data_IF_767268155932
#
_entry.id   IF_767268155932
#
_cell.length_a   1.000
_cell.length_b   1.000
_cell.length_c   1.000
_cell.angle_alpha   90.00
_cell.angle_beta   90.00
_cell.angle_gamma   90.00
#
_symmetry.space_group_name_H-M   'P 1'
#
loop_
_entity.id
_entity.type
_entity.pdbx_description
1 polymer ?
#
# COMPACT_ATOMS: atom_id res chain seq x y z
N UNK A 1 -5.68 -15.66 14.73
CA UNK A 1 -5.30 -17.05 15.71
C UNK A 1 -6.21 -18.08 14.80
N UNK A 2 -7.36 -17.46 14.27
CA UNK A 2 -8.41 -19.02 13.54
C UNK A 2 -7.52 -19.57 12.18
N UNK A 3 -6.51 -18.59 11.67
CA UNK A 3 -5.74 -18.91 10.75
C UNK A 3 -4.65 -19.81 10.75
N UNK A 4 -3.99 -19.69 12.09
CA UNK A 4 -2.75 -20.73 12.66
C UNK A 4 -3.43 -21.88 13.37
N UNK A 5 -4.47 -22.07 14.01
CA UNK A 5 -5.03 -22.87 14.66
C UNK A 5 -5.53 -23.61 13.26
N UNK A 6 -5.83 -23.24 11.72
CA UNK A 6 -6.41 -24.41 10.65
C UNK A 6 -4.81 -24.75 9.74
N UNK A 7 -3.91 -24.06 10.08
CA UNK A 7 -2.67 -24.83 9.18
C UNK A 7 -2.27 -25.38 10.45
N UNK A 8 -1.66 -25.39 11.72
CA UNK A 8 -1.70 -26.67 12.87
C UNK A 8 -2.69 -27.74 12.77
N UNK A 9 -3.56 -27.51 12.42
CA UNK A 9 -4.89 -28.41 12.27
C UNK A 9 -4.69 -29.66 11.16
N UNK A 10 -4.02 -29.03 9.80
CA UNK A 10 -3.49 -29.70 8.40
C UNK A 10 -2.45 -30.46 9.07
N UNK A 11 -1.48 -29.73 9.68
CA UNK A 11 -0.33 -30.58 10.13
C UNK A 11 -0.67 -31.71 10.94
N UNK A 12 -1.32 -31.39 11.79
CA UNK A 12 -1.63 -32.66 12.60
C UNK A 12 -2.46 -33.80 12.10
N UNK A 13 -3.05 -33.35 11.06
CA UNK A 13 -3.78 -34.60 10.45
C UNK A 13 -2.60 -35.37 9.62
N UNK A 14 -2.07 -34.47 8.96
CA UNK A 14 -0.71 -35.19 8.40
C UNK A 14 0.46 -36.08 9.00
N UNK A 15 0.17 -35.81 10.26
CA UNK A 15 1.09 -36.13 11.19
C UNK A 15 0.56 -38.18 11.54
N UNK A 16 -0.81 -37.49 12.03
CA UNK A 16 -1.34 -38.87 12.66
C UNK A 16 -1.61 -39.83 11.64
N UNK A 17 -1.62 -39.07 10.62
CA UNK A 17 -2.62 -39.78 8.66
C UNK A 17 -0.94 -40.64 8.40
N UNK A 18 -0.06 -40.23 8.72
CA UNK A 18 0.93 -40.32 7.60
C UNK A 18 0.84 -39.45 6.02
N UNK A 19 0.15 -38.93 5.72
CA UNK A 19 0.44 -38.21 4.98
C UNK A 19 0.92 -36.77 4.49
N UNK A 20 2.04 -37.10 3.55
CA UNK A 20 3.01 -36.08 3.06
C UNK A 20 2.54 -35.04 2.59
N UNK A 21 1.59 -34.99 1.69
CA UNK A 21 0.36 -33.88 0.73
C UNK A 21 0.40 -33.25 1.89
N UNK A 22 -0.41 -33.52 3.03
CA UNK A 22 -0.58 -32.94 4.32
C UNK A 22 0.42 -32.53 5.09
N UNK A 23 1.19 -32.87 4.97
CA UNK A 23 2.60 -32.34 6.12
C UNK A 23 2.92 -31.27 5.19
N UNK A 24 3.33 -31.01 3.94
CA UNK A 24 3.84 -29.87 2.53
C UNK A 24 2.76 -29.03 2.82
N UNK A 25 1.46 -29.06 2.42
CA UNK A 25 0.14 -28.09 2.82
C UNK A 25 0.01 -27.60 3.96
N UNK A 26 -0.11 -28.21 5.08
CA UNK A 26 0.24 -27.45 6.32
C UNK A 26 1.32 -26.65 6.49
N UNK A 27 2.44 -27.35 6.54
CA UNK A 27 3.49 -26.36 6.32
C UNK A 27 3.43 -25.11 5.27
N UNK A 28 3.38 -25.18 4.39
CA UNK A 28 3.11 -23.78 3.46
C UNK A 28 2.14 -22.98 3.71
N UNK A 29 1.04 -23.77 4.50
CA UNK A 29 0.12 -22.56 5.25
C UNK A 29 0.43 -21.85 6.58
N UNK A 30 1.17 -22.37 7.14
CA UNK A 30 1.87 -22.09 8.44
C UNK A 30 3.01 -21.10 8.18
N UNK A 31 3.79 -21.52 7.34
CA UNK A 31 4.78 -20.09 6.30
C UNK A 31 4.51 -18.74 6.02
N UNK A 32 2.96 -18.89 5.34
CA UNK A 32 2.38 -17.57 5.29
C UNK A 32 1.60 -16.82 6.25
N UNK A 33 0.61 -17.73 7.60
CA UNK A 33 0.58 -17.51 8.54
C UNK A 33 1.44 -16.71 9.32
N UNK A 34 2.78 -17.32 9.64
CA UNK A 34 4.15 -16.66 10.05
C UNK A 34 4.16 -15.47 9.70
N UNK A 35 4.80 -15.35 8.04
CA UNK A 35 4.56 -13.81 7.45
C UNK A 35 4.17 -12.95 7.53
N UNK A 36 2.40 -13.36 7.62
CA UNK A 36 1.58 -12.73 7.80
C UNK A 36 1.70 -11.88 9.07
N UNK A 37 1.42 -12.72 10.69
CA UNK A 37 1.65 -12.56 11.41
C UNK A 37 3.01 -11.62 11.97
N UNK A 38 4.51 -11.38 11.47
CA UNK A 38 5.64 -10.94 11.10
C UNK A 38 5.19 -9.54 11.01
N UNK A 39 4.59 -9.56 9.54
CA UNK A 39 4.06 -8.05 8.48
C UNK A 39 3.47 -7.32 10.08
N UNK A 40 2.17 -8.21 9.99
CA UNK A 40 1.84 -7.03 11.29
C UNK A 40 2.22 -6.70 12.07
N UNK A 41 3.17 -7.48 12.80
CA UNK A 41 3.94 -6.78 14.53
C UNK A 41 4.76 -5.49 13.68
N UNK A 42 5.51 -5.83 12.77
CA UNK A 42 6.45 -4.89 12.02
C UNK A 42 5.62 -3.80 11.49
N UNK A 43 4.49 -3.61 11.37
CA UNK A 43 3.97 -2.51 10.86
C UNK A 43 3.23 -1.65 12.40
N UNK A 44 2.68 -2.88 13.02
CA UNK A 44 2.38 -2.15 14.75
C UNK A 44 3.56 -1.28 15.13
N UNK A 45 4.62 -1.78 15.09
CA UNK A 45 6.02 -0.90 15.74
C UNK A 45 6.63 -0.18 14.91
N UNK A 46 6.32 -0.19 13.70
CA UNK A 46 6.04 1.39 13.09
C UNK A 46 5.65 2.30 13.29
N UNK A 47 4.38 1.96 13.34
CA UNK A 47 3.09 3.24 13.86
C UNK A 47 3.66 3.86 15.38
N UNK A 48 4.10 2.77 16.24
CA UNK A 48 4.83 3.03 17.83
C UNK A 48 5.85 3.76 17.78
N UNK A 49 6.51 3.77 16.96
CA UNK A 49 7.70 4.60 16.32
C UNK A 49 7.50 5.55 15.86
N UNK A 50 8.27 7.03 16.90
CA UNK A 50 8.21 8.62 16.27
C UNK A 50 9.90 8.30 15.60
N UNK A 51 9.80 7.71 14.45
CA UNK A 51 10.96 8.27 13.69
C UNK A 51 11.21 10.10 13.35
N UNK A 52 12.25 10.52 13.56
CA UNK A 52 12.12 11.72 12.87
C UNK A 52 12.58 11.52 11.19
N UNK A 53 12.17 12.68 10.71
CA UNK A 53 12.04 12.84 9.20
C UNK A 53 13.28 13.23 8.93
N UNK A 54 13.85 11.91 7.93
CA UNK A 54 15.01 12.09 7.25
C UNK A 54 14.97 12.51 6.10
N UNK A 55 14.70 13.56 5.69
CA UNK A 55 14.82 14.86 4.64
C UNK A 55 16.05 14.42 3.81
N UNK A 56 15.81 13.80 1.84
CA UNK A 56 17.34 14.33 1.81
C UNK A 56 17.05 14.75 0.46
N UNK A 57 17.83 15.65 -0.59
CA UNK A 57 17.35 15.90 -1.81
C UNK A 57 17.49 14.55 -3.14
N UNK A 58 16.16 14.40 -3.00
CA UNK A 58 15.79 13.52 -3.80
C UNK A 58 14.71 13.42 -5.14
N UNK A 59 15.36 13.25 -6.50
CA UNK A 59 14.49 13.09 -7.32
C UNK A 59 12.66 12.24 -7.25
N UNK A 60 11.29 12.70 -6.93
CA UNK A 60 10.20 12.42 -6.49
C UNK A 60 9.48 11.30 -7.08
N UNK A 61 10.33 11.00 -8.80
CA UNK A 61 10.09 9.81 -9.30
C UNK A 61 10.51 8.78 -8.73
N UNK A 62 11.79 8.72 -8.24
CA UNK A 62 12.57 7.21 -7.65
C UNK A 62 11.60 6.53 -7.03
N UNK A 63 10.95 7.33 -5.67
CA UNK A 63 10.33 5.86 -5.30
C UNK A 63 9.27 5.41 -5.96
N UNK A 64 8.44 6.20 -6.75
CA UNK A 64 7.37 5.28 -7.32
C UNK A 64 8.00 4.33 -8.57
N UNK A 65 9.42 4.17 -8.56
CA UNK A 65 10.26 3.82 -9.36
C UNK A 65 10.38 2.30 -9.01
N UNK A 66 11.02 2.52 -7.66
CA UNK A 66 11.28 1.66 -6.95
C UNK A 66 10.13 0.49 -6.64
N UNK A 67 8.89 0.97 -6.52
CA UNK A 67 7.79 0.69 -5.75
C UNK A 67 7.31 -0.59 -6.73
N UNK A 68 6.93 0.08 -7.73
CA UNK A 68 6.69 -0.37 -9.31
C UNK A 68 7.47 -1.43 -9.44
N UNK A 69 8.68 -1.21 -9.64
CA UNK A 69 9.89 -2.56 -9.79
C UNK A 69 9.68 -3.53 -8.89
N UNK A 70 9.38 -3.11 -7.79
CA UNK A 70 9.49 -4.64 -6.38
C UNK A 70 7.85 -4.79 -6.60
N UNK A 71 6.58 -4.45 -7.01
CA UNK A 71 5.45 -5.42 -7.13
C UNK A 71 5.33 -5.73 -8.73
N UNK A 72 5.84 -5.62 -9.93
CA UNK A 72 5.98 -5.72 -11.30
C UNK A 72 5.82 -7.43 -11.29
N UNK A 73 6.27 -8.59 -10.40
CA UNK A 73 6.64 -10.00 -10.58
C UNK A 73 5.02 -9.95 -9.53
N UNK A 74 5.15 -9.37 -8.76
CA UNK A 74 3.41 -9.83 -7.92
C UNK A 74 2.11 -9.25 -8.76
N UNK A 75 2.28 -8.01 -9.27
CA UNK A 75 1.10 -7.94 -10.67
C UNK A 75 1.13 -8.75 -11.50
N UNK A 76 2.04 -9.41 -11.89
CA UNK A 76 2.29 -10.52 -13.20
C UNK A 76 2.01 -11.86 -13.03
N UNK A 77 1.90 -12.37 -11.23
CA UNK A 77 1.34 -13.46 -11.49
C UNK A 77 -0.23 -13.31 -10.90
N UNK A 78 -0.79 -11.59 -10.72
CA UNK A 78 -1.70 -12.09 -10.62
C UNK A 78 -2.14 -11.82 -11.74
N UNK A 79 -1.95 -11.81 -12.65
CA UNK A 79 -2.74 -11.19 -14.39
C UNK A 79 -3.29 -10.14 -14.32
N UNK A 80 -2.14 -8.78 -13.17
CA UNK A 80 -2.80 -6.96 -13.50
C UNK A 80 -1.60 -6.62 -14.31
N UNK A 81 -1.79 -5.92 -14.79
CA UNK A 81 -1.70 -4.34 -15.41
C UNK A 81 -0.92 -3.76 -14.61
N UNK A 82 0.67 -3.39 -14.26
CA UNK A 82 0.67 -2.29 -13.29
C UNK A 82 1.52 -1.46 -14.24
N UNK A 83 0.80 0.29 -14.23
CA UNK A 83 1.59 0.76 -15.16
C UNK A 83 2.20 1.96 -14.16
N UNK A 84 3.07 2.73 -15.28
CA UNK A 84 3.29 3.76 -14.12
C UNK A 84 3.36 5.02 -14.93
N UNK A 85 3.00 5.97 -14.60
CA UNK A 85 3.12 7.19 -15.73
C UNK A 85 4.00 8.69 -14.91
N UNK A 86 4.65 8.93 -16.00
CA UNK A 86 5.66 9.99 -15.10
C UNK A 86 4.87 11.66 -15.76
N UNK A 87 4.23 12.66 -15.08
CA UNK A 87 4.31 13.77 -15.63
C UNK A 87 4.57 14.90 -14.71
N UNK A 88 5.77 14.66 -13.74
CA UNK A 88 6.54 15.50 -12.75
C UNK A 88 8.19 15.89 -13.74
N UNK A 89 8.59 17.15 -13.50
CA UNK A 89 9.57 17.73 -13.34
C UNK A 89 10.45 16.83 -12.27
N UNK A 90 11.48 16.13 -12.31
CA UNK A 90 12.31 15.65 -12.12
C UNK A 90 13.42 16.11 -11.45
N UNK A 91 13.02 17.62 -10.90
CA UNK A 91 13.59 18.74 -9.57
C UNK A 91 13.78 17.30 -8.80
N UNK A 92 14.91 17.45 -7.91
CA UNK A 92 14.89 17.17 -6.51
C UNK A 92 14.59 17.90 -5.58
N UNK A 93 13.81 17.57 -4.68
CA UNK A 93 13.24 17.76 -3.62
C UNK A 93 13.52 17.35 -2.25
N UNK A 94 13.57 18.00 -1.19
CA UNK A 94 13.87 17.73 0.38
C UNK A 94 12.44 16.30 0.68
N UNK A 95 12.66 15.03 0.73
CA UNK A 95 11.92 14.69 0.64
C UNK A 95 12.39 13.39 1.58
N UNK A 96 11.19 12.93 2.47
CA UNK A 96 11.78 10.91 2.71
C UNK A 96 11.37 10.16 2.19
N UNK A 97 12.22 9.38 0.95
CA UNK A 97 12.05 8.39 -0.12
C UNK A 97 11.48 7.65 0.54
N UNK A 98 12.20 6.86 1.67
CA UNK A 98 11.76 5.33 1.99
C UNK A 98 10.60 5.77 2.89
N UNK A 99 10.18 6.62 3.58
CA UNK A 99 8.63 7.21 4.46
C UNK A 99 7.41 6.66 2.86
N UNK A 100 8.18 7.76 1.79
CA UNK A 100 6.99 7.83 0.92
C UNK A 100 6.79 6.39 -0.14
N UNK A 101 8.18 5.30 -0.31
CA UNK A 101 8.46 4.09 -0.61
C UNK A 101 6.92 3.31 0.58
N UNK A 102 7.27 3.70 1.36
CA UNK A 102 6.30 2.78 2.34
C UNK A 102 4.80 3.15 2.08
N UNK A 103 4.03 4.19 2.06
CA UNK A 103 2.98 4.60 1.63
C UNK A 103 2.79 4.20 0.45
N UNK A 104 3.39 4.29 -0.31
CA UNK A 104 3.18 4.05 -2.12
C UNK A 104 3.27 2.18 -2.44
N UNK A 105 4.25 1.61 -1.54
CA UNK A 105 3.94 -0.51 -1.40
C UNK A 105 2.80 -0.41 -0.70
N UNK A 106 2.13 0.41 0.68
CA UNK A 106 0.71 0.10 1.00
C UNK A 106 -0.35 0.56 -0.03
N UNK A 107 -0.13 1.13 -0.81
CA UNK A 107 -1.70 1.47 -1.63
C UNK A 107 -1.50 1.11 -2.91
N UNK A 108 -0.03 0.60 -3.48
CA UNK A 108 -0.51 -0.43 -4.51
C UNK A 108 -0.49 -1.19 -4.59
N UNK A 109 -0.35 -2.25 -3.30
CA UNK A 109 -0.44 -3.55 -2.82
C UNK A 109 -1.70 -3.25 -2.45
N UNK A 110 -2.11 -2.57 -1.70
CA UNK A 110 -3.80 -3.07 -1.73
C UNK A 110 -4.65 -2.29 -3.04
N UNK A 111 -4.05 -1.72 -3.99
CA UNK A 111 -5.10 -1.82 -5.40
C UNK A 111 -4.74 -2.95 -5.95
N UNK A 112 -3.52 -3.70 -5.80
CA UNK A 112 -3.55 -4.93 -6.56
C UNK A 112 -4.42 -6.16 -5.42
N UNK A 113 -4.68 -5.94 -4.76
CA UNK A 113 -5.37 -6.85 -3.67
C UNK A 113 -7.23 -6.68 -3.94
N UNK A 114 -7.67 -5.19 -4.93
CA UNK A 114 -9.30 -5.05 -4.87
C UNK A 114 -9.22 -5.70 -5.79
N UNK A 115 -8.98 -6.99 -6.95
CA UNK A 115 -9.19 -7.94 -8.45
C UNK A 115 -10.04 -8.87 -7.59
N UNK A 116 -10.92 -9.75 -7.93
CA UNK A 116 -11.42 -10.89 -7.79
C UNK A 116 -10.32 -11.82 -8.77
N UNK A 117 -10.52 -13.26 -8.80
CA UNK A 117 -10.30 -13.97 -9.05
C UNK A 117 -9.63 -13.82 -10.73
N UNK A 118 -8.22 -14.35 -11.63
CA UNK A 118 -8.61 -13.97 -12.62
C UNK A 118 -9.70 -14.00 -13.41
N UNK A 119 -10.16 -15.64 -13.69
CA UNK A 119 -11.28 -15.61 -14.56
C UNK A 119 -12.71 -15.45 -14.28
N UNK A 120 -12.97 -14.73 -12.77
CA UNK A 120 -13.82 -13.92 -12.85
C UNK A 120 -14.13 -12.50 -12.87
N UNK A 121 -13.03 -12.00 -13.56
CA UNK A 121 -13.21 -10.37 -13.80
C UNK A 121 -13.91 -10.11 -15.68
N UNK A 122 -14.57 -8.87 -15.56
CA UNK A 122 -15.32 -8.51 -16.91
C UNK A 122 -14.48 -7.90 -17.43
N UNK A 123 -13.55 -7.53 -16.99
CA UNK A 123 -12.56 -6.39 -18.01
C UNK A 123 -10.98 -6.98 -17.92
N UNK A 124 -9.80 -6.75 -18.20
CA UNK A 124 -8.34 -6.85 -18.05
C UNK A 124 -7.98 -6.03 -16.56
N UNK A 125 -7.52 -6.64 -15.69
CA UNK A 125 -7.12 -5.98 -14.63
C UNK A 125 -6.05 -5.05 -14.74
N UNK A 126 -5.81 -3.51 -13.67
CA UNK A 126 -5.08 -2.83 -14.36
C UNK A 126 -4.83 -1.79 -12.95
N UNK A 127 -4.08 -1.41 -12.99
CA UNK A 127 -3.21 -0.19 -11.56
C UNK A 127 -2.26 0.76 -12.27
N UNK A 128 -3.14 2.12 -12.17
CA UNK A 128 -2.07 2.53 -12.58
C UNK A 128 -1.19 3.71 -11.57
N UNK A 129 -0.22 3.69 -11.36
CA UNK A 129 0.54 5.01 -10.68
C UNK A 129 1.01 6.27 -11.15
N UNK A 130 0.33 7.48 -11.20
CA UNK A 130 1.08 8.41 -11.84
C UNK A 130 1.07 9.54 -10.68
N UNK A 131 2.15 10.71 -11.34
CA UNK A 131 2.60 11.57 -10.58
C UNK A 131 2.84 12.48 -11.15
N UNK A 132 2.34 13.85 -10.56
CA UNK A 132 2.18 15.15 -10.71
C UNK A 132 2.83 16.19 -10.16
N UNK A 133 3.22 17.20 -10.20
CA UNK A 133 3.76 18.31 -9.79
C UNK A 133 2.94 19.43 -10.14
N UNK A 134 2.60 20.35 -9.20
CA UNK A 134 1.83 21.65 -8.90
C UNK A 134 3.05 22.65 -8.29
N UNK A 135 2.49 23.90 -8.30
CA UNK A 135 3.53 24.83 -7.65
C UNK A 135 3.21 24.62 -6.13
N UNK A 136 2.74 23.90 -5.89
CA UNK A 136 2.28 23.99 -4.00
C UNK A 136 2.65 22.37 -3.77
N UNK A 137 2.29 21.71 -4.59
CA UNK A 137 2.22 20.25 -3.56
C UNK A 137 2.89 19.04 -5.15
N UNK A 138 3.57 18.13 -4.40
CA UNK A 138 3.31 16.93 -5.49
C UNK A 138 1.89 15.95 -4.83
N UNK A 139 1.93 15.02 -5.96
CA UNK A 139 0.91 14.22 -6.05
C UNK A 139 0.67 13.13 -6.60
N UNK A 140 0.63 12.15 -5.75
CA UNK A 140 0.96 10.99 -6.44
C UNK A 140 -0.39 10.05 -6.20
N UNK A 141 -1.18 9.47 -7.52
CA UNK A 141 -1.99 9.06 -8.04
C UNK A 141 -2.15 7.32 -8.04
N UNK A 142 -2.27 6.58 -7.26
CA UNK A 142 -2.67 5.30 -7.03
C UNK A 142 -4.16 4.99 -7.73
N UNK A 143 -4.74 4.41 -8.80
CA UNK A 143 -5.67 4.37 -9.56
C UNK A 143 -5.78 2.22 -9.75
N UNK A 144 -6.96 2.11 -9.45
CA UNK A 144 -7.09 0.63 -9.47
C UNK A 144 -8.51 0.39 -10.51
N UNK A 145 -8.98 -0.44 -11.34
CA UNK A 145 -10.18 -0.73 -12.22
C UNK A 145 -11.02 -1.83 -11.44
N UNK A 146 -10.63 -2.13 -10.20
CA UNK A 146 -11.00 -3.28 -9.59
C UNK A 146 -12.05 -3.07 -8.74
N UNK A 147 -12.68 -3.92 -7.77
CA UNK A 147 -13.97 -3.59 -7.04
C UNK A 147 -14.46 -2.26 -6.46
N UNK A 148 -13.66 -1.10 -6.16
CA UNK A 148 -13.17 -0.38 -5.43
C UNK A 148 -14.02 -0.43 -3.73
N UNK A 149 -14.18 0.43 -3.01
CA UNK A 149 -14.37 1.10 -1.70
C UNK A 149 -15.97 0.35 -1.39
N UNK A 150 -16.32 -0.58 -1.15
CA UNK A 150 -18.33 -0.49 -0.25
C UNK A 150 -17.84 0.73 0.55
N UNK A 151 -19.94 0.62 0.27
CA UNK A 151 -20.01 1.56 0.99
C UNK A 151 -19.81 1.98 2.65
N UNK A 152 -19.61 0.53 3.45
CA UNK A 152 -19.17 0.86 4.76
C UNK A 152 -17.62 0.71 5.14
N UNK A 153 -16.82 0.47 3.60
CA UNK A 153 -15.70 0.47 3.78
C UNK A 153 -15.00 2.14 3.78
N UNK A 154 -15.92 2.68 2.89
CA UNK A 154 -15.79 4.41 2.63
C UNK A 154 -16.54 4.97 3.55
N UNK A 155 -17.41 4.82 4.69
CA UNK A 155 -18.02 4.96 5.85
C UNK A 155 -16.83 5.32 7.01
N UNK A 156 -16.12 4.12 7.32
CA UNK A 156 -15.32 3.87 7.98
C UNK A 156 -13.83 4.62 7.61
N UNK A 157 -13.37 4.41 6.36
CA UNK A 157 -12.60 5.60 5.80
C UNK A 157 -12.55 7.10 6.47
N UNK A 158 -13.89 7.44 6.57
CA UNK A 158 -14.22 9.10 6.63
C UNK A 158 -13.79 8.69 8.13
N UNK A 159 -14.76 8.18 8.64
CA UNK A 159 -14.46 8.19 10.99
C UNK A 159 -12.89 7.77 11.58
N UNK A 160 -12.00 7.73 10.73
CA UNK A 160 -10.59 7.23 10.85
C UNK A 160 -10.59 5.72 11.22
N UNK A 161 -11.42 5.14 11.15
CA UNK A 161 -11.15 3.19 11.15
C UNK A 161 -10.70 3.03 9.69
N UNK A 162 -9.36 2.24 9.83
CA UNK A 162 -8.83 2.34 8.47
C UNK A 162 -8.88 0.51 8.30
N UNK A 163 -10.00 -0.41 8.24
CA UNK A 163 -9.76 -1.77 7.62
C UNK A 163 -11.27 -2.47 7.02
N UNK A 164 -11.60 -2.46 5.92
CA UNK A 164 -12.29 -3.10 5.09
C UNK A 164 -12.14 -4.86 5.17
N UNK A 165 -11.30 -5.39 5.16
CA UNK A 165 -11.02 -6.68 5.30
C UNK A 165 -11.04 -6.96 6.65
N UNK A 166 -12.17 -8.47 6.59
CA UNK A 166 -12.53 -9.44 7.60
C UNK A 166 -11.09 -9.83 8.19
N UNK A 167 -10.21 -10.26 7.53
CA UNK A 167 -9.06 -10.52 7.84
C UNK A 167 -7.28 -9.35 8.26
N UNK A 168 -8.31 -8.80 6.77
CA UNK A 168 -7.35 -7.51 7.26
C UNK A 168 -6.88 -6.49 8.16
N UNK A 169 -5.92 -6.24 8.99
CA UNK A 169 -5.60 -5.09 10.22
C UNK A 169 -5.96 -4.14 10.35
N UNK A 170 -6.42 -3.09 8.75
CA UNK A 170 -6.55 -2.06 8.90
C UNK A 170 -5.36 -0.67 9.18
N UNK A 171 -4.35 -1.29 9.59
CA UNK A 171 -3.27 -0.71 9.97
C UNK A 171 -2.27 0.09 8.72
N UNK A 172 -2.53 -0.66 7.82
CA UNK A 172 -1.82 -0.58 6.45
C UNK A 172 -2.08 1.35 5.73
N UNK A 173 -3.44 1.70 5.99
CA UNK A 173 -3.99 2.89 5.12
C UNK A 173 -3.49 4.17 7.11
N UNK A 174 -3.87 3.19 8.17
CA UNK A 174 -3.65 4.39 9.35
C UNK A 174 -2.40 4.44 9.16
N UNK A 175 -1.25 3.85 9.00
CA UNK A 175 0.29 3.96 8.95
C UNK A 175 0.27 4.85 7.87
N UNK A 176 -0.33 4.65 7.18
CA UNK A 176 0.20 5.47 6.05
C UNK A 176 -0.24 6.96 6.25
N UNK A 177 -1.67 7.28 6.71
CA UNK A 177 -2.14 8.53 6.85
C UNK A 177 -1.37 9.31 8.01
N UNK A 178 -0.44 8.71 8.72
CA UNK A 178 0.34 9.13 10.23
C UNK A 178 1.96 9.33 9.45
N UNK A 179 2.37 8.77 8.37
CA UNK A 179 3.69 8.52 7.99
C UNK A 179 3.34 10.18 7.04
N UNK A 180 2.45 10.00 6.21
CA UNK A 180 2.02 11.42 4.91
C UNK A 180 1.83 12.81 5.95
N UNK A 181 1.12 12.27 7.71
CA UNK A 181 1.21 13.80 8.36
C UNK A 181 2.30 14.23 8.52
N UNK A 182 3.02 13.23 9.22
CA UNK A 182 4.13 13.61 9.52
C UNK A 182 5.21 13.92 8.79
N UNK A 183 5.35 13.80 6.93
CA UNK A 183 5.42 15.12 5.90
C UNK A 183 4.99 15.64 6.28
N UNK A 184 3.87 16.74 6.37
CA UNK A 184 3.28 17.47 6.83
C UNK A 184 1.73 17.70 4.54
N UNK A 185 1.84 16.09 4.66
CA UNK A 185 0.60 15.65 3.51
C UNK A 185 -0.66 15.23 4.00
N UNK A 186 -1.24 14.74 2.49
CA UNK A 186 -2.35 13.69 3.43
C UNK A 186 -2.97 12.83 2.57
N UNK A 187 -3.75 12.08 2.69
CA UNK A 187 -4.00 11.17 1.96
C UNK A 187 -5.60 11.48 1.66
N UNK A 188 -6.17 11.57 0.46
CA UNK A 188 -7.27 11.47 -0.12
C UNK A 188 -7.86 10.50 -0.84
N UNK A 189 -8.87 10.22 -1.00
CA UNK A 189 -9.57 8.92 -1.35
C UNK A 189 -11.10 9.08 -2.28
N UNK A 190 -11.45 8.17 -3.06
CA UNK A 190 -12.25 8.27 -4.19
C UNK A 190 -13.06 6.53 -5.10
N UNK A 191 -13.85 6.98 -4.49
CA UNK A 191 -14.12 5.29 -5.67
C UNK A 191 -14.63 5.95 -7.24
N UNK A 192 -14.20 5.31 -8.54
CA UNK A 192 -13.76 5.54 -9.73
C UNK A 192 -15.68 5.33 -10.31
N UNK A 193 -16.21 6.30 -11.12
CA UNK A 193 -17.69 6.20 -11.74
C UNK A 193 -17.93 4.43 -12.27
N UNK A 194 -16.74 4.60 -12.94
CA UNK A 194 -16.52 2.99 -13.51
C UNK A 194 -16.53 1.55 -12.89
N UNK A 195 -15.69 1.57 -11.61
CA UNK A 195 -15.77 0.84 -10.67
C UNK A 195 -14.17 1.01 -10.34
N UNK A 196 -13.83 0.72 -9.27
CA UNK A 196 -12.06 0.85 -8.84
C UNK A 196 -11.74 2.16 -8.27
N UNK A 197 -10.74 2.42 -7.53
CA UNK A 197 -10.44 3.41 -6.71
C UNK A 197 -9.77 4.08 -6.97
N UNK A 198 -9.21 5.44 -6.24
CA UNK A 198 -8.37 6.19 -6.21
C UNK A 198 -8.00 6.35 -4.82
N UNK A 199 -6.61 6.31 -4.86
CA UNK A 199 -6.12 6.83 -3.41
C UNK A 199 -4.87 7.65 -4.17
N UNK A 200 -5.18 8.95 -3.48
CA UNK A 200 -4.13 10.33 -3.89
C UNK A 200 -3.15 10.55 -2.59
N UNK A 201 -2.15 10.87 -2.31
CA UNK A 201 -1.16 11.40 -1.95
C UNK A 201 -0.98 12.99 -2.01
N UNK A 202 -0.92 13.79 -1.17
CA UNK A 202 -0.60 15.25 -1.53
C UNK A 202 0.73 15.24 -0.38
N UNK A 203 1.07 15.90 -1.21
CA UNK A 203 2.88 16.35 -0.45
C UNK A 203 2.41 17.96 -0.63
N UNK A 204 2.81 18.76 0.10
CA UNK A 204 3.15 20.52 0.12
C UNK A 204 4.65 20.55 -0.19
N UNK A 205 4.93 21.37 -1.38
CA UNK A 205 6.18 21.84 -1.45
C UNK A 205 6.71 22.67 -0.78
N UNK A 206 7.30 22.37 0.07
CA UNK A 206 7.80 23.80 1.25
C UNK A 206 8.45 24.73 -0.30
N UNK A 207 7.50 25.85 0.13
CA UNK A 207 8.45 26.85 -0.81
C UNK A 207 9.36 27.61 0.74
N UNK A 208 10.95 27.35 -0.31
CA UNK A 208 11.83 28.22 1.05
C UNK A 208 11.43 29.57 1.05
N UNK A 209 10.80 29.92 2.08
CA UNK A 209 10.39 31.31 2.46
C UNK A 209 12.46 31.81 2.97
N UNK A 210 12.68 32.80 1.73
CA UNK A 210 13.78 33.12 1.72
C UNK A 210 13.88 34.40 3.48
N UNK A 211 14.66 34.03 3.62
CA UNK A 211 14.38 34.72 4.82
C UNK A 211 14.23 36.37 4.87
N UNK A 212 13.26 37.27 5.35
CA UNK A 212 13.70 38.49 4.89
C UNK A 212 15.03 38.82 5.58
N UNK A 213 15.33 39.92 4.43
CA UNK A 213 16.48 40.42 4.94
C UNK A 213 16.33 41.74 6.32
N UNK A 214 16.87 41.16 7.05
CA UNK A 214 16.50 42.23 8.62
C UNK A 214 17.47 43.57 8.01
N UNK A 215 16.37 44.31 7.96
CA UNK A 215 16.87 45.78 7.59
C UNK A 215 17.16 46.25 9.30
#
# INVERSE_FOLDING_TARGET
>A
AAALEGSLFVLKQGMESGNREYLDDGWAMLEEDISRVRDKLLHLLRIGQQTELRECLVDPVQPVRHVVKRLEGRAASLSIALQFQDAADSDPIPLDAERLEGCLLNLVGNALEAFPAPGLRARPAEVRVEIARTPDALIYDVRDNGTGLSAEAAERLRDGLFTTKKDGTGFGLLGTRKALLEMGGRLLWENLPDSGALFRIVLPLRVERTPAAAE
#
